data_IF_047336594719
#
_entry.id   IF_047336594719
#
_cell.length_a   1.000
_cell.length_b   1.000
_cell.length_c   1.000
_cell.angle_alpha   90.00
_cell.angle_beta   90.00
_cell.angle_gamma   90.00
#
_symmetry.space_group_name_H-M   'P 1'
#
loop_
_entity.id
_entity.type
_entity.pdbx_description
1 polymer ?
#
# COMPACT_ATOMS: atom_id res chain seq x y z
N UNK A 1 -5.62 -12.53 14.33
CA UNK A 1 -4.48 -12.85 13.86
C UNK A 1 -4.23 -11.49 12.86
N UNK A 2 -2.56 -11.14 12.83
CA UNK A 2 -1.86 -9.55 12.91
C UNK A 2 -2.67 -9.21 11.50
N UNK A 3 -3.41 -8.16 11.30
CA UNK A 3 -3.17 -7.54 9.84
C UNK A 3 -3.19 -5.74 9.98
N UNK A 4 -2.48 -5.66 8.12
CA UNK A 4 -2.93 -3.93 8.42
C UNK A 4 -3.95 -3.77 7.20
N UNK A 5 -4.55 -2.32 7.74
CA UNK A 5 -4.95 -2.09 6.67
C UNK A 5 -4.16 -1.23 5.32
N UNK A 6 -4.90 -1.94 3.88
CA UNK A 6 -4.23 -1.17 2.66
C UNK A 6 -5.21 -0.39 2.32
N UNK A 7 -4.58 0.95 1.65
CA UNK A 7 -4.94 2.13 1.30
C UNK A 7 -4.84 2.34 -0.24
N UNK A 8 -5.60 1.95 -1.46
CA UNK A 8 -5.17 2.21 -2.97
C UNK A 8 -5.98 3.39 -3.28
N UNK A 9 -5.16 4.22 -3.79
CA UNK A 9 -5.71 5.55 -4.62
C UNK A 9 -5.51 5.60 -6.09
N UNK A 10 -6.70 6.13 -6.69
CA UNK A 10 -6.59 6.28 -8.34
C UNK A 10 -6.39 5.52 -9.40
N UNK A 11 -5.36 5.26 -10.15
CA UNK A 11 -4.95 4.25 -10.87
C UNK A 11 -4.78 2.72 -10.30
N UNK A 12 -4.03 2.81 -9.16
CA UNK A 12 -4.16 1.19 -7.92
C UNK A 12 -5.10 1.10 -7.44
N UNK A 13 -6.75 1.41 -7.49
CA UNK A 13 -8.07 0.74 -6.97
C UNK A 13 -8.28 0.29 -7.94
N UNK A 14 -9.25 -0.74 -7.66
CA UNK A 14 -10.23 -1.30 -8.44
C UNK A 14 -11.52 -0.70 -8.80
N UNK A 15 -12.18 -0.36 -10.11
CA UNK A 15 -13.50 0.33 -10.46
C UNK A 15 -13.74 -0.46 -9.66
N UNK A 16 -14.78 0.20 -8.96
CA UNK A 16 -16.24 -0.19 -8.27
C UNK A 16 -16.92 0.92 -7.65
N UNK A 17 -18.56 0.54 -7.57
CA UNK A 17 -19.20 1.66 -7.04
C UNK A 17 -18.83 2.04 -5.13
N UNK A 18 -18.27 0.57 -4.64
CA UNK A 18 -17.58 0.59 -3.47
C UNK A 18 -16.07 1.62 -2.92
N UNK A 19 -15.83 1.51 -4.11
CA UNK A 19 -14.24 2.23 -4.55
C UNK A 19 -14.04 3.50 -4.42
N UNK A 20 -15.52 4.38 -4.58
CA UNK A 20 -15.41 5.30 -4.74
C UNK A 20 -14.37 6.73 -3.68
N UNK A 21 -13.43 7.16 -5.06
CA UNK A 21 -12.25 7.80 -3.57
C UNK A 21 -11.17 7.12 -3.39
N UNK A 22 -11.20 5.65 -3.89
CA UNK A 22 -9.84 4.83 -3.38
C UNK A 22 -10.40 3.23 -2.94
N UNK A 23 -9.92 2.27 -3.16
CA UNK A 23 -9.91 1.10 -2.16
C UNK A 23 -9.41 0.45 -0.78
N UNK A 24 -9.90 0.27 0.18
CA UNK A 24 -9.72 0.06 1.32
C UNK A 24 -9.97 -1.88 1.28
N UNK A 25 -8.49 -2.18 1.75
CA UNK A 25 -8.77 -3.80 1.96
C UNK A 25 -7.82 -3.74 3.65
N UNK A 26 -8.07 -5.35 4.06
CA UNK A 26 -7.59 -5.30 5.39
C UNK A 26 -6.73 -6.62 4.33
N UNK A 27 -5.84 -6.56 5.38
CA UNK A 27 -4.59 -7.93 4.44
C UNK A 27 -3.82 -8.21 5.73
N UNK A 28 -3.67 -9.99 5.89
CA UNK A 28 -3.06 -10.42 6.87
C UNK A 28 -1.71 -10.51 7.08
N UNK A 29 -1.18 -9.93 8.17
CA UNK A 29 0.49 -9.79 8.22
C UNK A 29 0.98 -11.05 8.73
N UNK A 30 2.41 -11.17 8.06
CA UNK A 30 2.93 -12.26 8.36
C UNK A 30 4.18 -11.72 8.90
N UNK A 31 5.31 -12.63 9.79
CA UNK A 31 6.00 -12.71 10.61
C UNK A 31 7.42 -11.99 9.37
N UNK A 32 7.69 -10.66 9.34
CA UNK A 32 8.61 -9.95 8.65
C UNK A 32 8.05 -9.66 7.73
N UNK A 33 7.33 -9.40 7.38
CA UNK A 33 6.44 -8.17 6.12
C UNK A 33 6.91 -7.05 6.23
N UNK A 34 7.45 -6.76 5.22
CA UNK A 34 7.57 -4.98 4.41
C UNK A 34 6.63 -4.38 3.62
N UNK A 35 6.74 -3.62 3.24
CA UNK A 35 6.10 -2.67 2.24
C UNK A 35 6.03 -3.16 0.95
N UNK A 36 7.25 -3.72 0.72
CA UNK A 36 7.45 -4.23 -0.74
C UNK A 36 6.59 -5.91 -0.36
N UNK A 37 6.62 -6.36 0.32
CA UNK A 37 6.46 -8.10 0.54
C UNK A 37 4.75 -8.30 0.16
N UNK A 38 4.29 -6.85 1.27
CA UNK A 38 2.70 -6.75 1.43
C UNK A 38 2.19 -6.32 -0.29
N UNK A 39 2.95 -5.09 -1.21
CA UNK A 39 2.42 -4.45 -2.73
C UNK A 39 2.80 -5.74 -3.15
N UNK A 40 3.62 -6.51 -3.32
CA UNK A 40 3.83 -7.94 -3.80
C UNK A 40 2.71 -9.11 -4.07
N UNK A 41 2.13 -9.51 -2.35
CA UNK A 41 1.40 -9.86 -2.24
C UNK A 41 -0.32 -9.27 -2.81
N UNK A 42 -0.55 -7.84 -3.04
CA UNK A 42 -1.87 -6.75 -2.81
C UNK A 42 -1.62 -7.00 -4.94
N UNK A 43 -0.87 -7.71 -5.66
CA UNK A 43 -0.35 -7.79 -7.24
C UNK A 43 -0.14 -6.50 -7.80
N UNK A 44 0.66 -5.53 -6.75
CA UNK A 44 1.18 -4.46 -7.33
C UNK A 44 2.07 -4.30 -7.57
N UNK A 45 3.33 -5.59 -7.88
CA UNK A 45 4.14 -6.06 -8.21
C UNK A 45 4.04 -5.32 -9.51
N UNK A 46 5.38 -4.06 -9.81
CA UNK A 46 5.91 -3.91 -10.87
C UNK A 46 5.03 -2.42 -11.37
N UNK A 47 4.00 -2.21 -10.12
CA UNK A 47 2.90 -1.09 -10.58
C UNK A 47 4.22 -0.06 -9.55
N UNK A 48 4.52 1.18 -10.00
CA UNK A 48 5.09 2.56 -9.79
C UNK A 48 4.65 3.06 -8.72
N UNK A 49 4.93 2.80 -7.46
CA UNK A 49 4.59 3.50 -6.06
C UNK A 49 5.04 4.43 -5.83
N UNK A 50 4.52 5.99 -6.34
CA UNK A 50 5.56 7.51 -6.02
C UNK A 50 4.72 7.54 -5.08
N UNK A 51 4.01 8.09 -4.18
CA UNK A 51 4.12 7.90 -2.80
C UNK A 51 3.42 6.72 -1.86
N UNK A 52 4.04 6.76 -0.28
CA UNK A 52 3.94 5.53 0.30
C UNK A 52 3.92 6.21 1.45
N UNK A 53 3.35 5.86 1.97
CA UNK A 53 2.44 6.88 3.27
C UNK A 53 2.25 5.41 4.51
N UNK A 54 2.95 5.77 5.26
CA UNK A 54 2.40 4.13 6.91
C UNK A 54 2.34 5.14 7.77
N UNK A 55 0.92 4.96 8.29
CA UNK A 55 0.69 5.57 9.23
C UNK A 55 0.91 7.50 9.12
N UNK A 56 0.23 8.17 8.58
CA UNK A 56 0.68 9.22 7.86
C UNK A 56 1.82 9.52 7.38
N UNK A 57 2.92 8.06 7.55
CA UNK A 57 4.81 9.02 7.30
C UNK A 57 5.02 8.37 6.03
N UNK A 58 5.44 9.58 5.77
CA UNK A 58 6.23 9.31 3.96
C UNK A 58 7.33 8.52 4.27
N UNK A 59 7.18 7.33 3.09
CA UNK A 59 8.37 6.34 3.18
C UNK A 59 9.28 6.31 2.12
N UNK A 60 10.20 6.81 1.87
CA UNK A 60 11.25 6.70 1.08
C UNK A 60 11.31 5.23 -0.03
N UNK A 61 12.04 5.64 -1.21
CA UNK A 61 11.91 4.20 -2.71
C UNK A 61 12.76 3.23 -1.46
N UNK A 62 13.61 3.96 -1.10
CA UNK A 62 15.41 2.72 -0.76
C UNK A 62 14.77 2.31 1.12
N UNK A 63 13.70 2.63 1.16
CA UNK A 63 13.16 2.04 2.70
C UNK A 63 12.56 0.77 2.44
N UNK A 64 11.29 1.06 1.85
CA UNK A 64 10.38 0.12 1.50
C UNK A 64 10.62 -1.46 1.51
N UNK A 65 11.90 -1.51 1.04
CA UNK A 65 12.06 -3.00 1.10
C UNK A 65 12.59 -3.25 2.67
N UNK A 66 12.97 -2.78 3.63
CA UNK A 66 13.63 -2.64 5.02
C UNK A 66 12.16 -2.66 5.82
N UNK A 67 11.45 -1.68 5.88
CA UNK A 67 11.02 -0.97 6.91
C UNK A 67 9.62 -2.30 7.31
N UNK A 68 9.92 -2.75 8.18
CA UNK A 68 8.68 -3.90 8.76
C UNK A 68 7.54 -3.43 9.53
N UNK A 69 6.29 -4.24 8.79
CA UNK A 69 5.04 -3.62 9.06
C UNK A 69 4.96 -4.31 10.36
N UNK A 70 3.86 -4.21 11.57
CA UNK A 70 3.18 -4.21 12.55
C UNK A 70 1.93 -4.31 12.38
N UNK A 71 1.13 -4.89 13.36
CA UNK A 71 -0.19 -5.17 12.95
C UNK A 71 -1.05 -3.82 13.81
N UNK A 72 -2.12 -4.02 12.89
CA UNK A 72 -2.54 -2.55 12.94
C UNK A 72 -1.98 -1.20 11.70
N UNK A 73 -1.55 -1.37 11.60
CA UNK A 73 -0.70 -1.02 10.88
C UNK A 73 -1.62 -0.51 9.68
N UNK A 74 -1.59 1.60 9.24
CA UNK A 74 -2.04 1.77 7.69
C UNK A 74 -0.99 1.99 6.93
N UNK A 75 -0.94 1.29 5.84
CA UNK A 75 -0.41 1.72 4.80
C UNK A 75 -1.50 2.16 3.72
N UNK A 76 -0.39 2.93 2.83
CA UNK A 76 -1.44 3.52 1.82
C UNK A 76 -0.33 3.89 0.48
N UNK A 77 -1.24 3.89 -0.70
CA UNK A 77 -0.12 4.38 -1.72
C UNK A 77 -0.85 4.61 -2.73
N UNK A 78 -0.26 5.62 -3.36
CA UNK A 78 -0.40 6.23 -4.73
C UNK A 78 0.62 5.70 -6.04
N UNK A 79 -0.30 5.62 -7.24
CA UNK A 79 0.42 5.50 -8.09
C UNK A 79 1.48 7.12 -8.83
N UNK A 80 2.27 6.71 -9.88
CA UNK A 80 2.98 8.45 -10.05
C UNK A 80 1.64 9.55 -10.45
N UNK A 81 2.10 10.57 -10.82
CA UNK A 81 0.97 11.62 -11.02
C UNK A 81 1.47 12.03 -12.54
N UNK A 82 1.05 11.38 -13.19
CA UNK A 82 0.86 12.01 -14.54
C UNK A 82 0.12 13.03 -14.72
N UNK A 83 0.96 14.04 -14.56
CA UNK A 83 0.41 15.55 -15.27
C UNK A 83 0.11 15.47 -16.44
N UNK A 84 -1.18 16.02 -16.91
CA UNK A 84 -1.45 16.33 -18.26
C UNK A 84 -1.08 17.65 -18.68
#
# INVERSE_FOLDING_TARGET
MPEITLKLFASLAKVGPENIGGEIRKIPLQTGDTITSIAERADLSGKNLHLVILNGTYIDKDKRSSTQLSDGDTLSLWPPVVGG
#
